data_IF_071619975037
#
_entry.id   IF_071619975037
#
_cell.length_a   1.000
_cell.length_b   1.000
_cell.length_c   1.000
_cell.angle_alpha   90.00
_cell.angle_beta   90.00
_cell.angle_gamma   90.00
#
_symmetry.space_group_name_H-M   'P 1'
#
loop_
_entity.id
_entity.type
_entity.pdbx_description
1 polymer ?
#
# COMPACT_ATOMS: atom_id res chain seq x y z
N UNK A 1 -29.41 -2.75 23.65
CA UNK A 1 -27.70 -2.63 24.45
C UNK A 1 -27.15 -1.89 23.53
N UNK A 2 -26.63 -2.16 22.47
CA UNK A 2 -25.61 -1.58 21.79
C UNK A 2 -25.68 0.09 21.90
N UNK A 3 -26.96 0.42 21.68
CA UNK A 3 -27.42 1.82 21.83
C UNK A 3 -27.01 2.62 22.77
N UNK A 4 -27.05 1.77 23.99
CA UNK A 4 -26.98 2.19 25.36
C UNK A 4 -25.71 3.03 25.73
N UNK A 5 -24.33 1.29 25.35
CA UNK A 5 -23.43 1.47 25.61
C UNK A 5 -22.48 2.57 24.61
N UNK A 6 -23.30 3.34 23.75
CA UNK A 6 -22.35 4.04 22.75
C UNK A 6 -22.72 5.11 23.57
N UNK A 7 -24.39 5.42 23.78
CA UNK A 7 -24.52 6.66 24.77
C UNK A 7 -23.81 6.65 26.14
N UNK A 8 -23.62 5.93 27.06
CA UNK A 8 -22.48 5.89 27.85
C UNK A 8 -21.30 6.17 27.87
N UNK A 9 -20.54 5.47 26.86
CA UNK A 9 -19.30 6.43 26.08
C UNK A 9 -19.29 7.65 25.90
N UNK A 10 -20.54 8.11 25.15
CA UNK A 10 -20.47 9.72 25.02
C UNK A 10 -20.22 10.53 26.00
N UNK A 11 -20.95 10.36 27.02
CA UNK A 11 -21.42 10.96 28.56
C UNK A 11 -20.25 10.79 28.93
N UNK A 12 -19.16 9.74 29.05
CA UNK A 12 -17.96 9.92 29.71
C UNK A 12 -16.91 10.72 29.18
N UNK A 13 -17.29 10.73 28.14
CA UNK A 13 -16.21 11.84 27.59
C UNK A 13 -14.94 10.79 27.02
N UNK A 14 -15.23 9.20 27.06
CA UNK A 14 -14.17 8.55 26.59
C UNK A 14 -13.65 8.37 25.53
N UNK A 15 -12.33 8.81 24.66
CA UNK A 15 -12.24 8.89 23.43
C UNK A 15 -12.77 7.50 22.52
N UNK A 16 -13.98 6.90 21.47
CA UNK A 16 -14.03 5.49 20.96
C UNK A 16 -13.49 5.60 20.59
N UNK A 17 -11.73 5.55 20.59
CA UNK A 17 -10.60 5.37 19.48
C UNK A 17 -9.97 4.27 20.33
N UNK A 18 -10.15 4.24 21.85
CA UNK A 18 -10.05 3.21 22.98
C UNK A 18 -10.76 1.71 23.29
N UNK A 19 -11.68 1.26 22.51
CA UNK A 19 -12.61 0.47 22.42
C UNK A 19 -12.25 -0.79 21.78
N UNK A 20 -11.33 -1.58 21.41
CA UNK A 20 -11.68 -2.29 20.52
C UNK A 20 -12.89 -3.04 20.47
N UNK A 21 -13.46 -2.69 18.75
CA UNK A 21 -14.34 -3.91 18.70
C UNK A 21 -15.44 -2.77 17.55
N UNK A 22 -15.41 -1.63 18.70
CA UNK A 22 -16.01 0.07 18.58
C UNK A 22 -16.69 0.00 17.02
N UNK A 23 -15.38 0.13 16.71
CA UNK A 23 -15.07 0.64 15.30
C UNK A 23 -15.81 -0.25 14.09
N UNK A 24 -15.47 -1.77 14.32
CA UNK A 24 -16.08 -2.68 13.67
C UNK A 24 -17.38 -2.89 13.23
N UNK A 25 -17.86 -2.80 15.15
CA UNK A 25 -19.47 -2.95 15.41
C UNK A 25 -20.23 -1.79 14.27
N UNK A 26 -19.66 -0.58 14.53
CA UNK A 26 -20.47 0.72 14.05
C UNK A 26 -20.28 0.64 12.42
N UNK A 27 -19.07 -0.16 11.79
CA UNK A 27 -18.96 -0.45 10.45
C UNK A 27 -19.84 -1.23 10.08
N UNK A 28 -20.17 -2.62 10.61
CA UNK A 28 -20.71 -3.86 10.75
C UNK A 28 -22.26 -3.16 10.13
N UNK A 29 -22.63 -2.42 11.01
CA UNK A 29 -23.81 -1.85 11.50
C UNK A 29 -24.01 -1.23 10.11
N UNK A 30 -23.44 0.13 9.86
CA UNK A 30 -23.91 0.86 8.45
C UNK A 30 -23.61 0.17 7.14
N UNK A 31 -22.84 -0.81 7.00
CA UNK A 31 -22.49 -1.81 6.29
C UNK A 31 -23.71 -2.58 5.54
N UNK A 32 -24.63 -2.54 6.50
CA UNK A 32 -25.77 -3.78 6.35
C UNK A 32 -25.27 -5.18 6.77
N UNK A 33 -24.07 -4.90 7.72
CA UNK A 33 -23.93 -6.79 7.91
C UNK A 33 -23.01 -7.39 6.84
N UNK A 34 -22.12 -6.67 6.33
CA UNK A 34 -21.54 -6.79 4.63
C UNK A 34 -20.26 -6.73 5.47
N UNK A 35 -19.26 -6.50 6.32
CA UNK A 35 -18.07 -6.68 6.84
C UNK A 35 -17.85 -8.09 6.96
N UNK A 36 -17.28 -8.75 6.01
CA UNK A 36 -16.97 -10.32 5.97
C UNK A 36 -15.34 -10.48 5.94
N UNK A 37 -14.83 -11.97 5.99
CA UNK A 37 -13.88 -11.80 5.15
C UNK A 37 -14.26 -12.36 3.77
N UNK A 38 -14.48 -11.36 2.71
CA UNK A 38 -14.63 -11.26 1.19
C UNK A 38 -13.93 -12.28 0.65
N UNK A 39 -14.14 -13.33 0.13
CA UNK A 39 -13.59 -13.96 -0.61
C UNK A 39 -13.37 -12.98 -2.21
N UNK A 40 -11.81 -13.85 -2.75
CA UNK A 40 -11.54 -12.83 -3.82
C UNK A 40 -12.35 -12.82 -5.04
N UNK A 41 -12.79 -12.20 -5.82
CA UNK A 41 -12.96 -12.59 -7.42
C UNK A 41 -12.52 -13.42 -7.73
N UNK A 42 -13.70 -14.06 -8.93
CA UNK A 42 -12.68 -15.35 -9.53
C UNK A 42 -11.64 -14.72 -10.32
N UNK A 43 -10.28 -15.52 -10.03
CA UNK A 43 -8.99 -15.75 -10.39
C UNK A 43 -8.93 -16.54 -11.73
N UNK A 44 -7.85 -16.01 -12.33
CA UNK A 44 -7.52 -16.42 -13.86
C UNK A 44 -6.39 -16.88 -13.40
N UNK A 45 -5.81 -17.44 -14.18
CA UNK A 45 -3.89 -17.65 -14.47
C UNK A 45 -3.03 -16.47 -14.39
N UNK A 46 -2.15 -16.20 -14.06
CA UNK A 46 -0.92 -15.23 -14.43
C UNK A 46 -0.96 -14.79 -16.20
N UNK A 47 -1.18 -13.76 -16.70
CA UNK A 47 -0.92 -13.58 -18.19
C UNK A 47 0.68 -13.91 -18.64
N UNK A 48 1.30 -14.61 -18.78
CA UNK A 48 2.33 -15.33 -19.49
C UNK A 48 2.06 -13.73 -20.39
N UNK A 49 3.63 -12.98 -20.73
CA UNK A 49 3.19 -12.03 -21.87
C UNK A 49 4.38 -12.25 -22.45
N UNK A 50 4.20 -11.79 -24.27
CA UNK A 50 4.83 -12.18 -25.07
C UNK A 50 6.29 -10.89 -24.92
N UNK A 51 6.06 -9.72 -24.56
CA UNK A 51 7.40 -8.93 -24.08
C UNK A 51 7.02 -8.07 -22.69
N UNK A 52 8.33 -8.43 -22.20
CA UNK A 52 8.67 -7.96 -20.67
C UNK A 52 8.07 -6.28 -20.79
N UNK A 53 7.47 -5.69 -19.78
CA UNK A 53 7.43 -4.48 -19.31
C UNK A 53 8.52 -3.72 -19.50
N UNK A 54 8.61 -2.39 -19.43
CA UNK A 54 9.94 -1.92 -19.30
C UNK A 54 9.88 -1.79 -17.59
N UNK A 55 9.22 -1.82 -16.95
CA UNK A 55 9.45 -1.57 -15.73
C UNK A 55 8.47 -2.64 -14.69
N UNK A 56 8.73 -3.43 -13.83
CA UNK A 56 8.13 -4.47 -13.01
C UNK A 56 8.47 -4.10 -12.00
N UNK A 57 7.36 -3.98 -10.44
CA UNK A 57 7.84 -3.68 -9.03
C UNK A 57 6.60 -4.45 -8.94
N UNK A 58 7.05 -5.05 -7.64
CA UNK A 58 6.22 -5.96 -6.64
C UNK A 58 6.02 -4.97 -5.30
N UNK A 59 4.81 -5.09 -4.34
CA UNK A 59 4.05 -4.81 -3.56
C UNK A 59 3.38 -5.07 -2.76
N UNK A 60 4.08 -5.48 -1.25
CA UNK A 60 3.33 -6.02 -0.29
C UNK A 60 2.91 -5.07 1.09
N UNK A 61 2.07 -5.15 1.67
CA UNK A 61 2.12 -4.79 3.19
C UNK A 61 1.82 -5.13 4.43
N UNK A 62 2.21 -5.05 5.47
CA UNK A 62 1.52 -5.46 6.61
C UNK A 62 2.67 -6.53 6.73
N UNK A 63 3.50 -6.69 6.26
CA UNK A 63 5.00 -8.17 6.00
C UNK A 63 5.26 -8.57 7.24
N UNK A 64 5.88 -7.43 7.74
CA UNK A 64 6.65 -7.68 9.78
C UNK A 64 6.92 -8.67 10.49
N UNK A 65 5.98 -9.92 10.34
CA UNK A 65 5.89 -10.92 11.18
C UNK A 65 6.60 -11.97 11.22
N UNK A 66 6.89 -12.31 9.77
CA UNK A 66 8.38 -13.43 9.76
C UNK A 66 7.70 -14.81 10.15
N UNK A 67 6.14 -14.90 10.01
CA UNK A 67 5.16 -15.84 10.02
C UNK A 67 5.66 -16.87 8.64
N UNK A 68 4.60 -18.14 8.50
CA UNK A 68 4.85 -19.03 7.28
C UNK A 68 3.79 -18.33 6.30
N UNK A 69 2.68 -17.21 6.34
CA UNK A 69 1.69 -16.58 5.45
C UNK A 69 2.65 -15.50 4.63
N UNK A 70 3.61 -14.93 5.06
CA UNK A 70 4.69 -14.21 5.06
C UNK A 70 5.57 -14.72 3.77
N UNK A 71 6.21 -15.70 3.97
CA UNK A 71 7.47 -16.59 3.61
C UNK A 71 5.99 -17.06 2.43
N UNK A 72 4.72 -17.79 2.41
CA UNK A 72 4.30 -17.89 1.49
C UNK A 72 3.44 -17.24 0.15
N UNK A 73 3.66 -16.14 0.58
CA UNK A 73 3.19 -14.74 -0.14
C UNK A 73 4.68 -14.17 -0.82
N UNK A 74 6.14 -14.42 -0.32
CA UNK A 74 7.16 -14.22 -1.08
C UNK A 74 7.45 -15.62 -1.74
N UNK A 75 7.51 -16.37 -1.70
CA UNK A 75 7.26 -17.42 -2.51
C UNK A 75 6.46 -17.55 -4.02
N UNK A 76 5.38 -16.87 -3.66
CA UNK A 76 4.14 -16.62 -4.83
C UNK A 76 5.28 -15.45 -5.48
N UNK A 77 5.27 -14.66 -5.51
CA UNK A 77 6.69 -13.53 -5.78
C UNK A 77 7.81 -14.29 -6.29
N UNK A 78 8.28 -15.21 -5.61
CA UNK A 78 9.76 -15.50 -6.38
C UNK A 78 9.45 -16.61 -7.19
N UNK A 79 8.35 -17.12 -7.67
CA UNK A 79 7.86 -18.02 -8.50
C UNK A 79 7.49 -16.98 -9.97
N UNK A 80 7.06 -15.72 -9.35
CA UNK A 80 6.58 -15.15 -10.59
C UNK A 80 8.01 -14.08 -11.18
N UNK A 81 9.34 -14.63 -10.57
CA UNK A 81 10.26 -13.65 -11.35
C UNK A 81 10.85 -14.48 -12.26
N UNK A 82 10.61 -15.95 -12.38
CA UNK A 82 10.95 -16.36 -13.44
C UNK A 82 10.31 -16.09 -14.84
N UNK A 83 8.91 -15.71 -14.81
CA UNK A 83 8.73 -14.69 -16.12
C UNK A 83 9.34 -13.01 -15.87
N UNK A 84 10.10 -12.75 -15.11
CA UNK A 84 10.66 -11.33 -15.18
C UNK A 84 11.23 -11.17 -13.98
N UNK A 85 12.64 -10.69 -13.80
CA UNK A 85 12.68 -10.55 -12.66
C UNK A 85 12.24 -8.52 -12.14
N UNK A 86 11.80 -8.64 -10.89
CA UNK A 86 11.22 -7.33 -10.49
C UNK A 86 12.31 -6.40 -10.29
N UNK A 87 12.21 -4.89 -10.86
CA UNK A 87 12.59 -3.79 -10.48
C UNK A 87 12.81 -3.34 -9.21
N UNK A 88 11.92 -3.13 -8.08
CA UNK A 88 12.11 -3.38 -7.07
C UNK A 88 10.57 -4.29 -5.97
N UNK A 89 11.21 -4.62 -5.04
CA UNK A 89 10.28 -4.73 -4.27
C UNK A 89 9.65 -3.28 -2.91
N UNK A 90 8.43 -2.73 -3.01
CA UNK A 90 7.80 -2.22 -2.59
C UNK A 90 7.12 -2.14 -1.19
N UNK A 91 7.58 -2.25 0.29
CA UNK A 91 6.61 -2.31 1.35
C UNK A 91 5.95 -1.27 1.90
N UNK A 92 4.66 -1.76 1.69
CA UNK A 92 4.12 -0.43 2.09
C UNK A 92 3.45 -0.16 3.59
N UNK A 93 4.76 -0.19 4.46
CA UNK A 93 4.61 -0.17 5.85
C UNK A 93 4.11 -1.39 6.79
N UNK A 94 4.62 -1.25 7.70
CA UNK A 94 4.46 -2.43 9.16
C UNK A 94 5.40 -3.27 8.82
N UNK A 95 6.56 -2.93 8.64
CA UNK A 95 8.03 -3.74 8.29
C UNK A 95 7.99 -5.01 9.13
N UNK A 96 7.89 -4.26 10.73
CA UNK A 96 8.42 -4.98 12.06
C UNK A 96 7.51 -5.37 12.81
N UNK A 97 6.75 -5.99 13.09
CA UNK A 97 5.66 -6.19 14.21
C UNK A 97 6.78 -7.08 15.27
N UNK A 98 6.03 -6.66 16.41
CA UNK A 98 5.18 -5.50 16.87
C UNK A 98 5.59 -4.29 17.18
N UNK A 99 6.78 -3.93 17.09
CA UNK A 99 7.20 -2.50 17.08
C UNK A 99 8.12 -1.51 16.37
N UNK A 100 8.33 -2.16 15.21
CA UNK A 100 9.45 -1.61 14.46
C UNK A 100 10.79 -1.90 15.26
N UNK A 101 11.30 -3.01 16.09
CA UNK A 101 12.34 -3.33 16.77
C UNK A 101 13.39 -3.54 15.77
N UNK A 102 14.73 -2.99 15.13
CA UNK A 102 15.70 -3.84 14.21
C UNK A 102 16.35 -4.93 14.02
N UNK A 103 15.91 -5.35 15.32
CA UNK A 103 16.51 -6.72 15.58
C UNK A 103 15.81 -7.79 15.10
N UNK A 104 14.50 -7.34 14.81
CA UNK A 104 13.48 -8.49 14.41
C UNK A 104 13.46 -8.16 12.32
N UNK A 105 13.97 -7.28 12.59
CA UNK A 105 14.45 -6.93 10.26
C UNK A 105 14.76 -8.36 9.86
N UNK A 106 15.49 -9.30 10.33
CA UNK A 106 16.14 -10.20 9.78
C UNK A 106 14.80 -11.15 9.16
N UNK A 107 14.65 -11.77 10.71
CA UNK A 107 13.40 -12.50 10.22
C UNK A 107 11.95 -12.08 9.89
N UNK A 108 11.61 -10.60 10.02
CA UNK A 108 10.57 -10.20 9.31
C UNK A 108 10.94 -9.86 7.94
N UNK A 109 11.55 -9.48 7.47
CA UNK A 109 11.62 -9.05 6.26
C UNK A 109 13.01 -9.70 5.30
N UNK A 110 14.05 -9.91 5.97
CA UNK A 110 15.20 -10.31 4.89
C UNK A 110 14.80 -11.59 4.39
N UNK A 111 14.76 -12.81 5.11
CA UNK A 111 14.98 -13.84 5.38
C UNK A 111 13.85 -14.24 4.53
N UNK A 112 12.27 -14.15 4.46
CA UNK A 112 11.18 -14.12 3.81
C UNK A 112 11.39 -13.74 2.35
N UNK A 113 11.94 -12.57 2.05
CA UNK A 113 12.08 -11.56 0.89
C UNK A 113 13.47 -12.31 0.07
N UNK A 114 14.19 -12.95 1.01
CA UNK A 114 15.94 -13.43 0.11
C UNK A 114 15.58 -13.82 -1.02
N UNK A 115 14.66 -14.45 -1.60
CA UNK A 115 14.56 -15.05 -3.02
C UNK A 115 14.21 -13.83 -3.63
N UNK A 116 13.26 -13.16 -3.40
CA UNK A 116 13.09 -11.82 -4.33
C UNK A 116 14.15 -11.05 -4.26
N UNK A 117 14.76 -10.51 -2.98
CA UNK A 117 16.10 -9.40 -2.89
C UNK A 117 17.25 -10.31 -3.42
N UNK A 118 17.82 -11.29 -4.12
CA UNK A 118 18.99 -11.68 -4.33
C UNK A 118 19.71 -11.27 -5.21
N UNK A 119 19.59 -10.08 -5.70
CA UNK A 119 20.23 -9.25 -5.93
C UNK A 119 20.36 -8.15 -7.33
N UNK A 120 19.54 -8.21 -7.55
CA UNK A 120 19.06 -6.66 -8.74
C UNK A 120 17.20 -6.22 -8.04
N UNK A 121 16.82 -6.10 -7.58
CA UNK A 121 15.80 -6.32 -7.26
C UNK A 121 15.66 -4.99 -5.67
N UNK A 122 15.77 -3.90 -5.88
CA UNK A 122 16.15 -2.52 -5.20
C UNK A 122 14.43 -3.06 -4.01
N UNK A 123 14.82 -2.85 -2.33
CA UNK A 123 14.13 -2.28 -1.63
C UNK A 123 13.81 -1.03 -1.11
N UNK A 124 12.37 -1.00 -1.41
CA UNK A 124 11.56 0.37 -1.09
C UNK A 124 10.57 0.30 -0.01
N UNK A 125 10.90 1.11 0.70
CA UNK A 125 9.90 1.11 2.03
C UNK A 125 8.95 2.12 2.62
N UNK A 126 7.94 1.92 2.98
CA UNK A 126 7.38 3.50 3.78
C UNK A 126 7.39 2.65 6.00
N UNK A 127 7.34 3.69 6.11
CA UNK A 127 6.52 3.36 7.88
C UNK A 127 5.81 3.22 7.99
N UNK A 128 5.31 2.58 8.62
CA UNK A 128 3.96 1.72 9.64
C UNK A 128 3.46 2.66 10.83
N UNK A 129 2.55 2.36 11.40
CA UNK A 129 2.64 2.32 12.76
C UNK A 129 3.03 1.81 13.96
N UNK A 130 3.12 0.59 13.21
CA UNK A 130 4.26 -0.23 13.72
C UNK A 130 5.25 -0.04 14.40
N UNK A 131 6.12 0.63 13.00
CA UNK A 131 7.63 0.87 12.89
C UNK A 131 8.00 1.94 13.67
N UNK A 132 7.22 2.75 13.70
CA UNK A 132 7.53 4.68 14.51
C UNK A 132 7.56 3.74 16.11
N UNK A 133 6.80 2.62 16.73
CA UNK A 133 6.74 2.83 17.70
C UNK A 133 8.07 2.71 18.98
N UNK A 134 9.21 1.94 17.91
CA UNK A 134 10.26 2.07 18.53
C UNK A 134 11.31 3.40 18.36
N UNK A 135 11.70 4.06 18.97
CA UNK A 135 12.31 5.54 18.82
C UNK A 135 11.79 6.35 17.90
N UNK A 136 10.52 5.90 17.37
CA UNK A 136 9.80 7.23 16.56
C UNK A 136 10.18 6.26 15.11
N UNK A 137 10.72 5.27 14.80
CA UNK A 137 11.12 4.47 13.28
C UNK A 137 12.67 4.66 13.32
N UNK A 138 13.48 5.72 13.83
CA UNK A 138 14.95 5.96 13.15
C UNK A 138 15.40 4.68 12.78
N UNK A 139 15.95 4.11 14.08
CA UNK A 139 16.86 2.63 14.22
C UNK A 139 16.33 1.86 12.72
N UNK A 140 14.51 1.43 12.75
CA UNK A 140 14.60 0.96 11.61
C UNK A 140 14.84 1.36 10.28
N UNK A 141 14.72 2.82 10.13
CA UNK A 141 14.66 3.36 8.96
C UNK A 141 16.51 2.85 8.87
N UNK A 142 17.37 3.02 9.63
CA UNK A 142 18.83 3.27 9.10
C UNK A 142 19.06 1.92 8.54
N UNK A 143 18.35 0.73 9.42
CA UNK A 143 18.56 -0.80 9.07
C UNK A 143 17.65 -0.90 7.92
N UNK A 144 17.04 -0.41 7.72
CA UNK A 144 16.37 -0.69 6.34
C UNK A 144 17.29 -0.06 5.19
N UNK A 145 18.23 0.78 5.28
CA UNK A 145 18.96 1.96 4.86
C UNK A 145 18.15 2.91 3.92
N UNK A 146 16.64 3.60 4.71
CA UNK A 146 16.30 4.22 3.78
C UNK A 146 16.72 5.62 3.59
N UNK A 147 16.77 6.52 2.79
CA UNK A 147 17.06 7.64 2.54
C UNK A 147 16.40 8.63 3.42
N UNK A 148 15.25 8.75 4.10
CA UNK A 148 14.75 9.15 4.87
C UNK A 148 13.26 8.77 5.42
N UNK A 149 12.61 9.40 5.95
CA UNK A 149 10.83 8.84 6.53
C UNK A 149 9.99 9.28 5.08
N UNK A 150 10.70 10.34 4.11
CA UNK A 150 9.67 10.11 2.65
C UNK A 150 10.85 10.97 1.62
N UNK A 151 10.64 10.25 0.88
CA UNK A 151 11.84 10.32 -0.28
C UNK A 151 10.72 10.18 -2.08
N UNK A 152 11.48 10.39 -2.80
CA UNK A 152 11.16 9.49 -4.34
C UNK A 152 12.49 9.11 -4.87
N UNK A 153 11.94 7.85 -5.67
CA UNK A 153 12.97 6.85 -6.83
C UNK A 153 12.25 6.57 -7.89
N UNK A 154 13.21 6.62 -8.91
CA UNK A 154 12.77 6.80 -10.44
C UNK A 154 13.20 5.02 -10.67
N UNK A 155 11.94 4.47 -11.05
CA UNK A 155 12.44 3.01 -11.92
C UNK A 155 12.00 3.24 -13.42
N UNK A 156 12.87 3.92 -14.23
CA UNK A 156 12.12 4.16 -15.97
C UNK A 156 11.20 5.19 -15.84
N UNK A 157 9.98 4.60 -16.35
CA UNK A 157 8.85 5.33 -16.62
C UNK A 157 8.13 5.30 -15.36
N UNK A 158 8.34 4.70 -13.97
CA UNK A 158 7.62 4.94 -12.45
C UNK A 158 8.08 5.98 -11.91
N UNK A 159 7.95 6.47 -11.47
CA UNK A 159 8.42 7.52 -10.27
C UNK A 159 7.62 6.86 -8.81
N UNK A 160 8.36 6.28 -8.02
CA UNK A 160 7.63 6.00 -6.81
C UNK A 160 8.11 6.80 -5.70
N UNK A 161 6.72 7.66 -5.26
CA UNK A 161 7.19 8.56 -4.04
C UNK A 161 6.52 8.12 -2.71
N UNK A 162 7.41 8.52 -2.10
CA UNK A 162 7.29 7.48 -0.82
C UNK A 162 6.91 8.67 0.64
N UNK A 163 5.52 8.66 0.98
CA UNK A 163 4.99 9.75 1.93
C UNK A 163 5.01 8.82 3.54
N UNK A 164 5.27 9.25 4.77
CA UNK A 164 5.43 9.16 5.79
C UNK A 164 3.48 9.25 6.39
N UNK A 165 2.80 8.53 6.36
CA UNK A 165 1.49 8.53 6.63
C UNK A 165 1.02 8.28 7.69
N UNK A 166 2.10 8.64 9.38
CA UNK A 166 1.91 8.28 10.38
C UNK A 166 2.42 9.88 11.05
N UNK A 167 2.38 10.57 10.26
CA UNK A 167 2.56 12.19 10.07
C UNK A 167 2.54 13.16 8.99
N UNK A 168 0.71 12.60 8.63
CA UNK A 168 0.44 13.02 7.38
C UNK A 168 0.01 14.69 7.28
N UNK A 169 0.09 15.44 8.24
CA UNK A 169 0.24 16.95 8.30
C UNK A 169 1.89 17.63 8.84
N UNK A 170 2.51 16.75 8.56
CA UNK A 170 4.04 17.72 8.50
C UNK A 170 4.18 18.56 7.60
N UNK A 171 4.28 19.91 8.32
CA UNK A 171 4.40 21.02 7.03
C UNK A 171 6.10 20.82 6.18
N UNK A 172 6.95 19.67 6.33
CA UNK A 172 8.14 19.76 5.93
C UNK A 172 7.98 18.54 4.81
N UNK A 173 7.27 17.73 5.04
CA UNK A 173 6.39 16.88 4.34
C UNK A 173 6.14 17.44 3.06
N UNK A 174 4.95 18.16 3.53
CA UNK A 174 3.73 18.49 3.10
C UNK A 174 4.65 19.15 2.11
N UNK A 175 5.58 20.39 1.79
CA UNK A 175 6.20 21.14 1.27
C UNK A 175 7.05 20.25 0.24
N UNK A 176 7.98 19.05 0.80
CA UNK A 176 8.70 18.42 0.29
C UNK A 176 7.90 17.75 -1.03
N UNK A 177 6.83 17.62 -1.10
CA UNK A 177 5.46 16.20 -1.53
C UNK A 177 4.88 17.59 -2.32
N UNK A 178 4.29 18.37 -2.17
CA UNK A 178 3.99 19.51 -3.12
C UNK A 178 5.43 19.78 -4.22
N UNK A 179 6.69 20.53 -4.03
CA UNK A 179 7.75 20.39 -4.59
C UNK A 179 7.98 19.38 -5.72
N UNK A 180 8.32 18.25 -4.77
CA UNK A 180 8.61 17.05 -5.62
C UNK A 180 7.41 16.52 -6.38
N UNK A 181 6.18 16.50 -6.49
CA UNK A 181 5.20 16.26 -7.78
C UNK A 181 4.80 17.17 -8.53
N UNK A 182 5.21 18.67 -8.07
CA UNK A 182 5.29 19.57 -8.89
C UNK A 182 6.71 19.37 -10.14
N UNK A 183 7.37 18.91 -9.41
CA UNK A 183 8.94 18.73 -10.81
C UNK A 183 8.99 17.69 -11.44
N UNK A 184 7.69 16.37 -11.16
CA UNK A 184 7.89 15.16 -11.74
C UNK A 184 8.07 14.77 -13.21
N UNK A 185 8.22 14.32 -14.07
CA UNK A 185 7.84 14.06 -15.57
C UNK A 185 7.60 12.46 -15.83
N UNK A 186 8.27 11.98 -14.32
CA UNK A 186 8.13 10.87 -15.26
C UNK A 186 6.38 10.43 -15.56
N UNK A 187 6.26 9.44 -16.55
CA UNK A 187 4.90 8.98 -16.94
C UNK A 187 4.06 8.59 -16.29
N UNK A 188 4.31 7.78 -14.99
CA UNK A 188 3.54 7.48 -13.88
C UNK A 188 4.45 7.96 -12.61
N UNK A 189 3.28 8.42 -12.00
CA UNK A 189 3.38 8.13 -10.28
C UNK A 189 2.87 8.01 -9.78
N UNK A 190 3.46 7.13 -8.86
CA UNK A 190 3.22 5.96 -7.60
C UNK A 190 3.41 6.61 -6.41
N UNK A 191 2.76 7.18 -5.23
CA UNK A 191 2.56 6.96 -3.72
C UNK A 191 2.52 5.84 -3.42
N UNK A 192 3.72 5.75 -2.24
CA UNK A 192 3.26 4.60 -1.32
C UNK A 192 3.01 5.45 -0.31
N UNK A 193 2.23 4.71 0.64
CA UNK A 193 2.15 5.22 2.27
C UNK A 193 1.58 4.19 2.78
N UNK A 194 1.66 4.23 4.13
CA UNK A 194 1.01 3.19 5.22
C UNK A 194 -0.35 3.13 5.67
N UNK A 195 -1.28 4.10 6.08
CA UNK A 195 -2.31 4.48 6.24
C UNK A 195 -3.07 4.54 4.79
N UNK A 196 -3.57 4.06 4.58
CA UNK A 196 -4.89 4.59 3.42
C UNK A 196 -6.08 5.56 3.46
N UNK A 197 -6.25 6.45 2.59
CA UNK A 197 -6.77 7.74 2.20
C UNK A 197 -8.52 7.10 2.25
N UNK A 198 -8.25 5.83 1.50
CA UNK A 198 -9.64 5.37 1.66
C UNK A 198 -9.55 4.33 1.69
N UNK A 199 -10.70 3.32 2.77
CA UNK A 199 -10.53 2.03 2.87
C UNK A 199 -11.88 1.68 3.72
N UNK A 200 -12.45 0.78 3.18
CA UNK A 200 -13.62 0.19 3.68
C UNK A 200 -13.13 -0.99 4.71
N UNK A 201 -11.94 -1.10 4.94
CA UNK A 201 -11.40 -1.95 5.82
C UNK A 201 -11.57 -2.04 7.43
N UNK A 202 -10.83 -3.10 8.29
CA UNK A 202 -11.09 -2.92 9.67
C UNK A 202 -10.89 -1.42 10.05
N UNK A 203 -9.89 -0.83 9.88
CA UNK A 203 -9.32 0.70 10.46
C UNK A 203 -10.64 1.15 9.65
N UNK A 204 -10.51 1.04 8.15
CA UNK A 204 -10.93 2.36 7.44
C UNK A 204 -10.26 3.84 7.00
N UNK A 205 -11.16 4.50 6.41
CA UNK A 205 -9.87 5.61 5.77
C UNK A 205 -9.41 6.45 6.68
N UNK A 206 -8.18 6.87 6.68
CA UNK A 206 -7.49 7.68 7.47
C UNK A 206 -7.86 9.35 7.07
N UNK A 207 -8.75 10.06 7.98
CA UNK A 207 -9.28 11.17 7.54
C UNK A 207 -8.46 12.24 7.09
N UNK A 208 -7.02 12.02 8.17
CA UNK A 208 -5.87 12.82 8.33
C UNK A 208 -5.09 13.02 6.86
N UNK A 209 -4.82 11.57 6.48
CA UNK A 209 -3.93 11.57 5.11
C UNK A 209 -5.26 11.96 4.14
N UNK A 210 -6.30 11.85 3.94
CA UNK A 210 -7.72 12.26 3.30
C UNK A 210 -7.23 13.85 3.11
N UNK A 211 -7.14 14.42 4.58
CA UNK A 211 -6.90 15.86 4.22
C UNK A 211 -6.01 16.65 4.08
N UNK A 212 -4.57 16.09 4.28
CA UNK A 212 -3.54 16.62 3.84
C UNK A 212 -2.67 16.38 2.49
N UNK A 213 -2.73 14.88 2.54
CA UNK A 213 -2.16 14.06 1.20
C UNK A 213 -3.09 14.34 0.08
N UNK A 214 -4.01 13.75 -0.08
CA UNK A 214 -4.98 13.30 -1.19
C UNK A 214 -5.28 14.92 -1.85
N UNK A 215 -5.03 16.01 -1.22
CA UNK A 215 -5.32 17.56 -2.51
C UNK A 215 -4.13 17.18 -3.28
N UNK A 216 -2.96 17.02 -2.59
CA UNK A 216 -1.57 17.57 -3.27
C UNK A 216 -1.64 16.22 -4.35
N UNK A 217 -2.17 14.85 -4.20
CA UNK A 217 -1.92 13.75 -5.10
C UNK A 217 -2.86 14.56 -6.57
N UNK A 218 -4.80 14.37 -6.28
CA UNK A 218 -5.06 15.06 -7.10
C UNK A 218 -4.48 16.74 -7.74
N UNK A 219 -4.40 17.48 -7.57
CA UNK A 219 -3.62 18.70 -8.08
C UNK A 219 -2.59 18.33 -8.82
N UNK A 220 -1.50 17.13 -8.66
CA UNK A 220 -0.51 17.23 -9.50
C UNK A 220 -0.60 15.87 -10.50
N UNK A 221 -1.83 15.23 -10.38
CA UNK A 221 -2.40 14.36 -11.07
C UNK A 221 -1.49 12.64 -10.33
N UNK A 222 -1.38 12.57 -9.56
CA UNK A 222 -0.96 11.19 -9.41
C UNK A 222 -1.71 10.18 -9.48
N UNK A 223 -1.32 8.82 -10.14
CA UNK A 223 -1.52 7.93 -11.00
C UNK A 223 -2.21 7.07 -10.08
N UNK A 224 -1.13 6.20 -9.03
CA UNK A 224 -1.94 5.50 -8.30
C UNK A 224 -1.29 5.77 -6.63
N UNK A 225 -2.20 5.19 -5.51
CA UNK A 225 -1.54 5.44 -4.45
C UNK A 225 -1.77 4.04 -3.49
N UNK A 226 -0.58 3.03 -3.38
CA UNK A 226 -0.53 1.96 -2.69
C UNK A 226 -0.30 2.29 -1.17
N UNK A 227 -1.29 1.54 -0.63
CA UNK A 227 -1.50 1.75 1.18
C UNK A 227 -1.28 0.06 1.65
N UNK A 228 -1.16 0.13 2.89
CA UNK A 228 -0.86 -1.18 3.52
C UNK A 228 -2.07 -1.01 4.66
N UNK A 229 -2.12 -1.28 6.28
CA UNK A 229 -2.53 -1.04 7.12
C UNK A 229 -3.61 -2.10 7.50
N UNK A 230 -4.88 -1.85 6.46
CA UNK A 230 -6.08 -2.88 6.91
C UNK A 230 -5.52 -4.19 5.72
N UNK A 231 -5.85 -4.75 6.50
CA UNK A 231 -5.03 -6.33 6.23
C UNK A 231 -6.13 -7.37 5.29
N UNK A 232 -6.27 -6.56 3.97
CA UNK A 232 -7.03 -7.02 3.17
C UNK A 232 -6.72 -6.39 1.92
N UNK A 233 -7.21 -6.52 0.70
CA UNK A 233 -7.00 -5.86 -0.94
C UNK A 233 -8.34 -5.40 -1.24
N UNK A 234 -8.28 -3.90 -1.59
CA UNK A 234 -9.36 -3.00 -1.91
C UNK A 234 -8.80 -2.04 -3.07
N UNK A 235 -9.52 -1.85 -4.07
CA UNK A 235 -9.43 -1.20 -4.93
C UNK A 235 -10.68 -0.38 -5.19
N UNK A 236 -10.31 1.22 -5.30
CA UNK A 236 -11.14 2.25 -5.65
C UNK A 236 -11.44 2.35 -6.87
N UNK A 237 -12.68 3.03 -7.35
CA UNK A 237 -13.04 4.32 -8.77
C UNK A 237 -11.96 5.06 -8.39
N UNK A 238 -12.04 5.54 -9.37
CA UNK A 238 -10.80 6.65 -9.99
C UNK A 238 -11.62 7.73 -9.35
N UNK A 239 -11.07 8.18 -8.45
CA UNK A 239 -11.33 9.50 -7.29
C UNK A 239 -10.68 10.68 -7.45
N UNK A 240 -11.22 11.36 -7.95
CA UNK A 240 -10.06 13.25 -8.25
C UNK A 240 -9.02 12.66 -9.50
N UNK A 241 -9.30 12.22 -10.29
CA UNK A 241 -7.95 11.48 -11.26
C UNK A 241 -6.69 10.53 -10.88
N UNK A 242 -7.30 10.08 -9.11
CA UNK A 242 -6.11 9.25 -8.54
C UNK A 242 -7.02 7.92 -8.24
N UNK A 243 -6.57 6.44 -8.16
CA UNK A 243 -6.65 5.51 -7.99
C UNK A 243 -6.00 4.80 -6.98
N UNK A 244 -7.04 4.48 -5.92
CA UNK A 244 -6.45 3.85 -4.75
C UNK A 244 -6.51 2.25 -4.65
N UNK A 245 -5.60 1.46 -3.87
CA UNK A 245 -5.22 0.38 -3.77
C UNK A 245 -4.82 0.34 -1.99
N UNK A 246 -5.33 -0.66 -1.50
CA UNK A 246 -5.33 -1.03 -0.51
C UNK A 246 -4.72 -2.42 -0.21
N UNK A 247 -3.16 -2.89 -0.02
CA UNK A 247 -2.31 -4.36 -0.18
C UNK A 247 -1.70 -4.76 0.98
N UNK A 248 -2.40 -4.55 2.50
CA UNK A 248 -2.15 -5.03 4.01
C UNK A 248 -2.51 -6.46 3.91
N UNK A 249 -2.23 -7.42 3.11
CA UNK A 249 -2.92 -8.91 3.32
C UNK A 249 -1.65 -9.55 2.86
N UNK A 250 -0.47 -9.17 2.99
CA UNK A 250 0.41 -9.95 2.66
C UNK A 250 0.76 -11.50 4.17
N UNK A 251 0.94 -10.99 5.34
CA UNK A 251 0.94 -11.85 6.55
C UNK A 251 -0.28 -12.51 7.09
N UNK A 252 -1.29 -11.36 7.41
CA UNK A 252 -2.12 -11.36 8.39
C UNK A 252 -3.41 -10.90 7.15
N UNK A 253 -4.58 -11.60 7.91
CA UNK A 253 -5.73 -11.23 7.26
C UNK A 253 -6.80 -10.52 8.15
N UNK A 254 -7.68 -9.65 7.61
CA UNK A 254 -8.55 -9.41 8.63
C UNK A 254 -10.50 -8.94 7.79
N UNK A 255 -10.79 -8.79 7.90
CA UNK A 255 -12.26 -8.63 7.56
C UNK A 255 -12.30 -7.05 6.87
N UNK A 256 -12.83 -7.22 5.46
CA UNK A 256 -13.11 -6.31 4.43
C UNK A 256 -14.46 -6.01 4.57
N UNK A 257 -14.92 -4.92 4.13
CA UNK A 257 -16.24 -4.07 3.59
C UNK A 257 -16.53 -3.34 2.22
N UNK A 258 -17.54 -2.71 2.14
CA UNK A 258 -17.36 -1.77 0.74
C UNK A 258 -18.09 -0.78 0.99
N UNK A 259 -17.97 0.33 0.42
CA UNK A 259 -17.97 1.71 0.67
C UNK A 259 -18.24 1.71 -0.86
N UNK A 260 -19.13 3.34 -0.94
CA UNK A 260 -19.61 3.46 -1.99
C UNK A 260 -18.36 3.89 -3.36
N UNK A 261 -16.84 4.29 -3.03
CA UNK A 261 -15.75 3.86 -4.03
C UNK A 261 -15.27 2.52 -4.14
N UNK A 262 -15.69 1.72 -3.45
CA UNK A 262 -14.78 0.45 -3.87
C UNK A 262 -15.43 -0.48 -4.49
N UNK A 263 -14.19 -0.89 -5.85
CA UNK A 263 -14.65 -1.37 -6.99
C UNK A 263 -14.71 -3.00 -6.29
N UNK A 264 -12.92 -3.26 -5.83
CA UNK A 264 -12.99 -4.69 -5.44
C UNK A 264 -12.52 -4.79 -3.86
N UNK A 265 -12.70 -5.87 -3.18
CA UNK A 265 -12.26 -5.75 -1.90
C UNK A 265 -12.41 -7.22 -1.62
N UNK A 266 -11.31 -7.86 -0.88
CA UNK A 266 -11.38 -9.50 -0.48
C UNK A 266 -10.55 -9.71 0.26
N UNK A 267 -10.55 -10.02 1.60
CA UNK A 267 -10.07 -10.92 2.82
C UNK A 267 -8.98 -11.70 2.15
N UNK A 268 -7.57 -11.77 1.29
CA UNK A 268 -6.90 -13.20 0.82
C UNK A 268 -5.33 -12.81 1.29
N UNK A 269 -4.25 -13.69 1.42
CA UNK A 269 -3.03 -13.51 1.36
C UNK A 269 -2.56 -12.83 -0.26
N UNK A 270 -1.99 -12.09 -0.65
CA UNK A 270 -1.92 -11.16 -1.98
C UNK A 270 -0.38 -10.47 -1.95
N UNK A 271 -0.04 -10.12 -3.07
CA UNK A 271 0.61 -8.80 -3.26
C UNK A 271 0.40 -8.28 -4.51
N UNK A 272 0.65 -7.08 -5.11
CA UNK A 272 0.56 -6.26 -5.66
C UNK A 272 1.33 -6.22 -6.88
N UNK A 273 1.55 -6.63 -8.21
CA UNK A 273 2.22 -6.24 -9.37
C UNK A 273 2.22 -4.90 -9.78
N UNK A 274 2.76 -4.17 -10.44
CA UNK A 274 2.86 -3.35 -10.83
C UNK A 274 3.63 -3.52 -12.82
N UNK A 275 3.03 -3.35 -13.68
CA UNK A 275 3.77 -4.00 -14.77
C UNK A 275 3.61 -2.30 -15.70
N UNK A 276 4.96 -1.83 -16.19
CA UNK A 276 4.54 -0.40 -16.51
C UNK A 276 5.53 0.07 -18.43
N UNK A 277 4.77 0.27 -19.03
CA UNK A 277 5.37 0.88 -20.15
C UNK A 277 4.92 2.48 -20.02
N UNK A 278 5.73 3.09 -20.92
CA UNK A 278 5.89 4.62 -20.94
C UNK A 278 4.18 4.91 -21.10
N UNK A 279 3.19 3.84 -21.86
CA UNK A 279 2.18 4.07 -22.29
C UNK A 279 0.86 3.36 -21.42
N UNK A 280 1.50 2.42 -20.85
CA UNK A 280 0.31 1.69 -19.96
C UNK A 280 1.16 1.03 -18.52
N UNK A 281 0.21 1.48 -17.53
CA UNK A 281 0.55 0.80 -16.22
C UNK A 281 -0.89 -0.13 -15.84
N UNK A 282 -0.54 -1.45 -16.09
CA UNK A 282 -0.91 -2.78 -15.74
C UNK A 282 -0.52 -2.77 -14.47
N UNK A 283 -2.05 -3.09 -13.21
CA UNK A 283 -1.74 -3.60 -12.17
C UNK A 283 -2.47 -4.76 -11.74
N UNK A 284 -1.68 -5.62 -11.15
CA UNK A 284 -2.30 -7.28 -10.65
C UNK A 284 -2.45 -7.28 -9.58
N UNK A 285 -3.54 -7.80 -9.03
CA UNK A 285 -3.54 -8.43 -7.18
C UNK A 285 -3.33 -10.04 -7.17
N UNK A 286 -2.41 -10.32 -6.72
CA UNK A 286 -2.19 -12.02 -7.22
C UNK A 286 -1.75 -12.82 -5.69
N UNK A 287 -3.06 -13.69 -5.91
CA UNK A 287 -2.99 -14.40 -4.70
C UNK A 287 -1.34 -15.57 -4.32
N UNK A 288 -1.12 -16.17 -3.25
CA UNK A 288 -0.23 -17.30 -2.93
C UNK A 288 -0.57 -18.41 -3.91
N UNK A 289 -1.53 -18.43 -4.63
CA UNK A 289 -1.79 -19.88 -5.51
C UNK A 289 -1.17 -19.24 -7.36
N UNK A 290 -0.36 -18.23 -7.45
CA UNK A 290 -0.20 -17.59 -8.47
C UNK A 290 -1.06 -16.78 -9.22
N UNK A 291 -2.36 -16.92 -8.93
CA UNK A 291 -3.26 -16.56 -9.53
C UNK A 291 -3.62 -15.11 -9.61
N UNK A 292 -4.27 -14.00 -10.52
CA UNK A 292 -4.47 -12.91 -10.57
C UNK A 292 -5.97 -12.99 -10.44
N UNK A 293 -6.45 -12.15 -9.00
CA UNK A 293 -8.34 -12.14 -8.93
C UNK A 293 -8.38 -10.46 -8.99
N UNK A 294 -7.55 -9.61 -9.33
CA UNK A 294 -8.15 -8.52 -9.89
C UNK A 294 -7.28 -7.48 -10.44
N UNK A 295 -7.28 -7.72 -12.02
CA UNK A 295 -6.17 -6.12 -12.85
C UNK A 295 -6.90 -5.17 -13.48
N UNK A 296 -6.17 -4.27 -13.35
CA UNK A 296 -6.76 -3.26 -14.17
C UNK A 296 -5.48 -2.38 -14.92
N UNK A 297 -6.27 -1.17 -15.98
CA UNK A 297 -4.99 -0.88 -16.45
C UNK A 297 -5.33 0.66 -16.38
N UNK A 298 -4.39 1.66 -16.01
CA UNK A 298 -4.43 3.16 -16.11
C UNK A 298 -3.45 3.08 -18.05
N UNK A 299 -4.18 4.13 -18.37
CA UNK A 299 -3.85 4.98 -19.53
C UNK A 299 -2.87 6.23 -19.02
N UNK A 300 -1.66 6.39 -20.60
CA UNK A 300 -0.63 7.37 -19.28
C UNK A 300 -1.82 9.01 -19.74
N UNK A 301 -1.62 9.92 -18.76
CA UNK A 301 -2.14 11.30 -18.87
C UNK A 301 -1.63 12.24 -19.52
N UNK A 302 -2.70 12.72 -20.62
CA UNK A 302 -1.95 13.52 -21.75
C UNK A 302 -1.61 14.88 -20.96
N UNK A 303 -1.47 15.03 -19.63
CA UNK A 303 -1.04 16.50 -18.93
C UNK A 303 0.64 16.25 -18.94
N UNK A 304 1.22 14.61 -18.88
CA UNK A 304 2.84 15.01 -18.56
C UNK A 304 3.32 14.84 -20.06
N UNK A 305 4.08 15.63 -20.39
CA UNK A 305 4.45 15.34 -21.76
C UNK A 305 5.93 14.86 -21.03
N UNK A 306 6.51 14.13 -21.89
CA UNK A 306 7.81 13.87 -21.98
C UNK A 306 8.95 15.03 -21.64
N UNK A 307 9.21 15.27 -20.65
CA UNK A 307 10.52 16.51 -20.63
C UNK A 307 11.49 15.33 -20.80
N UNK A 308 12.38 16.06 -21.74
CA UNK A 308 13.96 14.97 -21.49
C UNK A 308 14.14 14.81 -20.05
N UNK A 309 14.31 13.57 -19.66
CA UNK A 309 14.72 12.69 -18.79
C UNK A 309 14.72 13.44 -17.54
N UNK A 310 13.95 14.06 -16.85
CA UNK A 310 13.45 14.66 -15.50
C UNK A 310 12.52 13.78 -14.80
N UNK A 311 13.33 12.93 -13.76
CA UNK A 311 12.94 12.32 -12.95
C UNK A 311 12.00 13.37 -11.71
N UNK A 312 11.29 12.68 -10.84
CA UNK A 312 10.92 13.03 -9.53
C UNK A 312 12.21 14.01 -8.91
N UNK A 313 12.49 15.03 -7.98
CA UNK A 313 13.62 15.12 -7.69
C UNK A 313 13.18 15.74 -6.41
#
# INVERSE_FOLDING_TARGET
>A
MLAAVVVAALVAGVSLDRWVGLPIAWRWAQSGGQFDLAAPPASVPYPLSASRPEVRLAAAGDVGTGGAEEYATADAMAELETSGEFDALLLLGDNVYPSGDPVGLRSAVLDPFAAVLDGRTELVAALGNHDVRTDDGVPLSEALGLPGRWYAQQFGSVAVVVVDSTRPQDPEQLRWLDETLASCAAPWVVVMQHHPPNSAGYHGSDLASRANLVPLYERHGVDLVLSGHDHDYQRTENIGGVTYVVSGGAATLRPTGREQFTVTAASTYHFVELAATADQLVVRAIGQDGRVFDEFSLAASARRAPLDGGGCR
#
